data_IF_097694492247
#
_entry.id   IF_097694492247
#
_cell.length_a   1.000
_cell.length_b   1.000
_cell.length_c   1.000
_cell.angle_alpha   90.00
_cell.angle_beta   90.00
_cell.angle_gamma   90.00
#
_symmetry.space_group_name_H-M   'P 1'
#
loop_
_entity.id
_entity.type
_entity.pdbx_description
1 polymer ?
#
# COMPACT_ATOMS: atom_id res chain seq x y z
N UNK A 1 -3.99 26.97 14.30
CA UNK A 1 -3.10 26.06 14.52
C UNK A 1 -4.26 24.50 13.99
N UNK A 2 -3.96 23.79 13.31
CA UNK A 2 -4.51 22.98 12.85
C UNK A 2 -4.81 21.95 14.16
N UNK A 3 -6.00 21.42 14.98
CA UNK A 3 -6.38 20.85 16.18
C UNK A 3 -5.93 19.10 16.10
N UNK A 4 -5.01 18.96 15.08
CA UNK A 4 -4.67 17.71 14.36
C UNK A 4 -3.18 17.83 14.41
N UNK A 5 -2.39 17.01 15.86
CA UNK A 5 -0.75 17.82 16.25
C UNK A 5 0.21 17.00 15.02
N UNK A 6 -0.67 15.64 14.43
CA UNK A 6 0.15 14.78 13.91
C UNK A 6 -0.18 15.04 12.30
N UNK A 7 0.70 15.22 11.05
CA UNK A 7 1.62 15.35 9.89
C UNK A 7 0.88 13.88 9.60
N UNK A 8 -0.28 13.52 8.60
CA UNK A 8 0.01 12.22 7.54
C UNK A 8 0.29 12.73 6.47
N UNK A 9 1.51 11.72 6.26
CA UNK A 9 2.17 11.89 4.84
C UNK A 9 2.46 10.28 4.42
N UNK A 10 1.77 10.89 2.86
CA UNK A 10 1.58 9.66 2.10
C UNK A 10 2.64 9.50 0.80
N UNK A 11 3.47 8.67 0.96
CA UNK A 11 4.58 7.93 0.27
C UNK A 11 4.74 7.09 -0.01
N UNK A 12 5.74 6.48 -1.39
CA UNK A 12 5.81 5.43 -1.73
C UNK A 12 6.78 4.57 -0.89
N UNK A 13 6.90 3.30 -0.50
CA UNK A 13 7.58 3.02 1.20
C UNK A 13 8.62 2.75 0.08
N UNK A 14 9.66 2.67 1.13
CA UNK A 14 11.41 2.57 0.85
C UNK A 14 11.92 1.31 1.85
N UNK A 15 12.88 0.92 1.41
CA UNK A 15 13.79 -0.34 2.55
C UNK A 15 13.62 0.27 3.59
N UNK A 16 14.13 1.29 4.52
CA UNK A 16 14.19 2.07 5.36
C UNK A 16 12.67 1.65 6.49
N UNK A 17 11.77 1.57 5.67
CA UNK A 17 10.28 1.30 5.88
C UNK A 17 10.09 -0.02 6.69
N UNK A 18 10.78 -1.06 6.41
CA UNK A 18 10.43 -2.41 6.30
C UNK A 18 9.96 -2.64 7.64
N UNK A 19 10.68 -2.36 8.77
CA UNK A 19 10.50 -2.54 10.05
C UNK A 19 9.32 -2.11 10.22
N UNK A 20 9.38 -0.94 10.06
CA UNK A 20 7.59 -0.57 10.89
C UNK A 20 6.44 -0.81 9.89
N UNK A 21 6.19 -1.13 8.76
CA UNK A 21 5.43 -1.75 7.88
C UNK A 21 4.93 -3.04 7.94
N UNK A 22 6.07 -3.71 8.37
CA UNK A 22 5.62 -5.30 8.96
C UNK A 22 5.48 -5.27 10.10
N UNK A 23 5.79 -4.33 11.31
CA UNK A 23 5.43 -3.99 12.78
C UNK A 23 3.63 -3.55 12.50
N UNK A 24 3.38 -2.54 11.60
CA UNK A 24 2.06 -2.28 11.19
C UNK A 24 0.89 -3.50 10.86
N UNK A 25 1.90 -4.19 9.87
CA UNK A 25 0.99 -5.70 9.48
C UNK A 25 0.54 -6.43 10.61
N UNK A 26 1.44 -7.15 11.08
CA UNK A 26 1.56 -8.16 12.13
C UNK A 26 0.20 -7.23 13.70
N UNK A 27 0.53 -6.13 13.70
CA UNK A 27 -0.91 -5.28 14.45
C UNK A 27 -2.16 -5.45 14.32
N UNK A 28 -1.95 -5.47 12.72
CA UNK A 28 -3.09 -5.52 11.82
C UNK A 28 -3.62 -6.76 12.15
N UNK A 29 -3.05 -8.41 11.71
CA UNK A 29 -3.41 -9.46 11.99
C UNK A 29 -3.72 -9.80 13.35
N UNK A 30 -3.07 -9.28 14.57
CA UNK A 30 -3.39 -9.55 15.63
C UNK A 30 -4.68 -8.79 16.32
N UNK A 31 -4.78 -7.34 15.52
CA UNK A 31 -6.51 -7.33 15.47
C UNK A 31 -7.67 -7.52 15.10
N UNK A 32 -7.58 -8.66 14.42
CA UNK A 32 -8.36 -8.96 12.78
C UNK A 32 -8.65 -8.00 12.13
N UNK A 33 -8.18 -6.98 12.14
CA UNK A 33 -7.93 -5.66 11.39
C UNK A 33 -7.86 -5.44 9.42
N UNK A 34 -8.85 -5.13 9.03
CA UNK A 34 -8.56 -5.51 7.63
C UNK A 34 -7.35 -4.99 7.28
N UNK A 35 -6.36 -5.30 5.99
CA UNK A 35 -5.50 -4.82 5.26
C UNK A 35 -5.42 -4.29 4.42
N UNK A 36 -6.40 -3.31 4.17
CA UNK A 36 -7.15 -2.52 2.71
C UNK A 36 -6.20 -1.88 2.22
N UNK A 37 -5.58 -1.96 0.83
CA UNK A 37 -4.75 -1.54 0.21
C UNK A 37 -3.45 -2.02 0.27
N UNK A 38 -3.36 -3.02 0.98
CA UNK A 38 -2.29 -4.13 0.98
C UNK A 38 -2.16 -5.33 0.08
N UNK A 39 -1.68 -4.81 -1.42
CA UNK A 39 -1.63 -5.53 -2.45
C UNK A 39 -0.51 -6.31 -2.57
N UNK A 40 -0.47 -7.16 -3.58
CA UNK A 40 0.41 -8.66 -3.26
C UNK A 40 0.91 -9.15 -2.33
N UNK A 41 0.45 -9.51 -1.28
CA UNK A 41 0.46 -10.06 0.18
C UNK A 41 0.51 -11.09 0.17
N UNK A 42 1.36 -12.25 0.88
CA UNK A 42 0.90 -13.40 1.11
C UNK A 42 1.16 -13.67 2.43
N UNK A 43 0.74 -14.16 3.47
CA UNK A 43 1.32 -14.40 4.97
C UNK A 43 2.11 -15.26 5.22
N UNK A 44 2.14 -16.64 4.27
CA UNK A 44 3.01 -18.01 4.18
C UNK A 44 4.33 -17.70 3.82
N UNK A 45 4.56 -16.48 2.67
CA UNK A 45 5.65 -16.39 1.14
C UNK A 45 5.33 -14.91 1.20
N UNK A 46 5.94 -13.97 2.38
CA UNK A 46 5.79 -12.98 2.09
C UNK A 46 7.46 -11.90 1.93
N UNK A 47 8.43 -11.07 1.42
CA UNK A 47 9.25 -11.10 1.11
C UNK A 47 9.35 -9.25 0.45
N UNK A 48 9.61 -8.82 1.76
CA UNK A 48 9.36 -6.91 1.78
C UNK A 48 9.81 -6.33 0.48
N UNK A 49 11.39 -7.06 0.47
CA UNK A 49 12.04 -6.84 -0.91
C UNK A 49 10.91 -7.08 -2.28
N UNK A 50 11.08 -7.95 -2.56
CA UNK A 50 10.47 -8.49 -3.73
C UNK A 50 8.75 -7.99 -3.70
N UNK A 51 8.52 -7.33 -2.75
CA UNK A 51 6.97 -6.74 -2.32
C UNK A 51 7.69 -5.37 -3.07
N UNK A 52 8.21 -4.69 -2.39
CA UNK A 52 9.23 -3.23 -3.32
C UNK A 52 9.28 -2.97 -4.63
N UNK A 53 10.29 -4.23 -5.22
CA UNK A 53 10.03 -4.31 -6.57
C UNK A 53 8.69 -4.64 -7.34
N UNK A 54 7.91 -4.84 -6.52
CA UNK A 54 6.59 -5.23 -7.14
C UNK A 54 5.79 -4.14 -7.52
N UNK A 55 6.19 -3.61 -6.70
CA UNK A 55 5.46 -1.84 -6.64
C UNK A 55 5.78 -1.15 -7.84
N UNK A 56 7.29 -1.28 -8.35
CA UNK A 56 7.93 -0.95 -9.09
C UNK A 56 6.95 -1.10 -10.36
N UNK A 57 6.83 -2.52 -10.52
CA UNK A 57 6.18 -3.44 -11.75
C UNK A 57 5.07 -2.71 -12.03
N UNK A 58 4.29 -2.85 -10.95
CA UNK A 58 2.84 -2.32 -10.85
C UNK A 58 2.60 -1.08 -11.33
N UNK A 59 3.12 -0.01 -10.82
CA UNK A 59 3.75 1.78 -11.15
C UNK A 59 3.35 1.66 -12.60
N UNK A 60 4.66 1.05 -12.86
CA UNK A 60 4.95 1.19 -14.60
C UNK A 60 3.85 -0.15 -15.64
N UNK A 61 2.96 -0.63 -14.86
CA UNK A 61 1.80 -1.48 -15.32
C UNK A 61 3.09 -2.85 -16.22
N UNK A 62 3.98 -2.93 -15.81
CA UNK A 62 4.39 -4.34 -16.13
C UNK A 62 4.64 -5.57 -15.29
N UNK A 63 3.40 -5.29 -14.02
CA UNK A 63 3.45 -6.83 -13.06
C UNK A 63 1.92 -7.15 -13.56
N UNK A 64 2.31 -8.14 -14.62
CA UNK A 64 1.25 -9.24 -14.70
C UNK A 64 0.15 -8.19 -15.56
N UNK A 65 -1.34 -9.26 -15.21
CA UNK A 65 -2.72 -8.82 -15.74
C UNK A 65 -3.28 -7.71 -14.90
N UNK A 66 -3.22 -6.83 -15.10
CA UNK A 66 -4.06 -5.36 -14.43
C UNK A 66 -3.65 -3.98 -15.14
N UNK A 67 -4.42 -3.35 -14.42
CA UNK A 67 -3.85 -1.30 -14.99
C UNK A 67 -2.96 -1.36 -13.78
N UNK A 68 -2.19 -0.06 -14.37
CA UNK A 68 -1.06 0.41 -13.04
C UNK A 68 -1.32 0.91 -12.28
N UNK A 69 -0.81 0.57 -10.83
CA UNK A 69 -1.32 1.34 -9.66
C UNK A 69 -0.31 1.97 -8.85
N UNK A 70 -0.32 3.03 -8.08
CA UNK A 70 0.90 3.49 -7.37
C UNK A 70 0.76 2.76 -5.71
N UNK A 71 1.39 2.06 -5.09
CA UNK A 71 1.21 1.52 -3.27
C UNK A 71 2.04 2.73 -3.32
N UNK A 72 1.00 3.02 -2.36
CA UNK A 72 1.61 3.79 -1.10
C UNK A 72 1.04 3.52 0.16
N UNK A 73 1.98 4.20 1.63
CA UNK A 73 2.17 3.83 2.73
C UNK A 73 1.96 5.21 3.59
N UNK A 74 1.34 5.52 4.37
CA UNK A 74 0.73 6.50 5.38
C UNK A 74 1.93 6.56 6.70
N UNK A 75 2.26 7.49 6.50
CA UNK A 75 3.39 7.52 7.87
C UNK A 75 2.92 9.00 8.73
N UNK A 76 3.36 8.87 9.84
CA UNK A 76 3.55 10.05 10.83
C UNK A 76 4.80 10.48 10.87
N UNK A 77 4.69 11.55 11.42
CA UNK A 77 5.98 12.78 11.89
C UNK A 77 7.43 11.53 11.92
N UNK A 78 7.28 10.83 12.92
CA UNK A 78 7.81 9.61 13.40
C UNK A 78 8.54 8.64 12.97
N UNK A 79 7.71 8.75 11.31
CA UNK A 79 8.05 7.55 10.17
C UNK A 79 7.52 6.44 10.58
N UNK A 80 6.43 6.44 11.75
CA UNK A 80 5.61 5.27 11.94
C UNK A 80 4.91 4.74 10.75
N UNK A 81 4.43 3.46 10.52
CA UNK A 81 3.52 3.38 9.36
C UNK A 81 2.28 3.16 10.11
N UNK A 82 0.96 3.48 9.76
CA UNK A 82 -0.16 2.93 10.08
C UNK A 82 -1.16 2.91 9.13
N UNK A 83 -1.31 3.12 7.85
CA UNK A 83 -2.25 2.47 6.99
C UNK A 83 -1.44 2.59 5.59
N UNK A 84 -2.41 1.49 4.71
CA UNK A 84 -1.98 1.42 3.06
C UNK A 84 -3.17 2.22 2.15
N UNK A 85 -2.63 2.17 0.84
CA UNK A 85 -3.02 3.46 0.02
C UNK A 85 -2.86 2.34 -1.78
N UNK A 86 -3.47 1.60 -2.35
CA UNK A 86 -3.18 1.02 -3.83
C UNK A 86 -4.03 1.82 -4.48
N UNK A 87 -3.67 2.80 -5.10
CA UNK A 87 -4.36 3.77 -6.52
C UNK A 87 -4.24 3.19 -7.71
N UNK A 88 -5.09 2.60 -8.33
CA UNK A 88 -5.18 2.43 -9.93
C UNK A 88 -5.15 4.13 -10.45
N UNK A 89 -3.82 4.26 -11.44
CA UNK A 89 -3.53 5.44 -12.70
C UNK A 89 -4.53 5.41 -13.70
N UNK A 90 -5.03 4.78 -13.59
CA UNK A 90 -6.05 4.73 -15.29
C UNK A 90 -7.26 3.20 -14.79
N UNK A 91 -8.64 3.43 -15.32
CA UNK A 91 -9.47 2.52 -15.43
C UNK A 91 -9.14 1.17 -17.24
N UNK A 92 -9.62 0.45 -17.36
CA UNK A 92 -9.84 -0.67 -18.43
C UNK A 92 -11.09 -0.62 -18.33
N UNK A 93 -11.57 -1.33 -19.94
CA UNK A 93 -13.04 -1.43 -19.95
C UNK A 93 -13.69 -2.72 -18.93
N UNK A 94 -12.97 -3.40 -18.03
CA UNK A 94 -13.51 -4.29 -17.34
C UNK A 94 -13.66 -3.32 -16.36
N UNK A 95 -12.84 -2.30 -15.64
CA UNK A 95 -12.85 -1.58 -14.66
C UNK A 95 -13.72 -0.19 -14.21
N UNK A 96 -14.04 -0.11 -15.96
CA UNK A 96 -14.96 1.14 -16.37
C UNK A 96 -16.28 0.51 -15.53
N UNK A 97 -16.53 -0.81 -15.99
CA UNK A 97 -18.37 -1.51 -15.95
C UNK A 97 -17.86 -2.06 -14.76
N UNK A 98 -17.26 -2.92 -13.72
CA UNK A 98 -17.25 -3.22 -12.31
C UNK A 98 -16.20 -3.01 -11.58
N UNK A 99 -16.27 -2.82 -10.55
CA UNK A 99 -15.00 -2.73 -9.86
C UNK A 99 -14.57 -1.30 -9.86
N UNK A 100 -14.37 -0.38 -10.80
CA UNK A 100 -14.70 1.09 -10.59
C UNK A 100 -14.60 1.86 -9.87
N UNK A 101 -14.62 1.51 -8.28
CA UNK A 101 -14.27 2.28 -7.37
C UNK A 101 -13.26 2.72 -7.21
N UNK A 102 -12.68 4.19 -7.55
CA UNK A 102 -11.93 4.76 -6.93
C UNK A 102 -11.99 5.20 -5.89
N UNK A 103 -11.03 4.49 -5.13
CA UNK A 103 -10.52 4.08 -3.68
C UNK A 103 -9.20 3.60 -3.78
#
# INVERSE_FOLDING_TARGET
>A
MSPYPNNLILRRPTIEDKDSILDMIDEYFKNDSPTAGLWNFSHSDFSFEDWLEANQLQEAGLFGKGVPAIQLVAFDDNQQAFGFLNIRLRLNDELLLKGGHIG
#
